data_IF_757593488947
#
_entry.id   IF_757593488947
#
_cell.length_a   1.000
_cell.length_b   1.000
_cell.length_c   1.000
_cell.angle_alpha   90.00
_cell.angle_beta   90.00
_cell.angle_gamma   90.00
#
_symmetry.space_group_name_H-M   'P 1'
#
loop_
_entity.id
_entity.type
_entity.pdbx_description
1 polymer ?
#
# COMPACT_ATOMS: atom_id res chain seq x y z
N UNK A 1 -1.85 2.37 -4.68
CA UNK A 1 -3.11 2.25 -5.08
C UNK A 1 -4.06 3.09 -4.64
N UNK A 2 -4.58 3.53 -5.54
CA UNK A 2 -5.82 4.53 -5.17
C UNK A 2 -7.19 4.27 -4.96
N UNK A 3 -8.75 3.83 -4.61
CA UNK A 3 -10.23 3.83 -5.06
C UNK A 3 -10.72 5.27 -5.54
N UNK A 4 -11.33 5.42 -5.93
CA UNK A 4 -13.27 5.75 -5.98
C UNK A 4 -14.15 5.94 -4.77
N UNK A 5 -14.62 6.40 -4.60
CA UNK A 5 -15.86 6.20 -3.89
C UNK A 5 -17.02 5.47 -5.29
N UNK A 6 -16.67 5.37 -6.22
CA UNK A 6 -17.77 4.40 -6.77
C UNK A 6 -16.79 2.49 -6.88
N UNK A 7 -15.84 3.10 -7.27
CA UNK A 7 -15.27 1.60 -7.36
C UNK A 7 -14.83 0.44 -5.86
N UNK A 8 -15.09 1.83 -4.75
CA UNK A 8 -15.93 1.34 -3.41
C UNK A 8 -16.91 0.69 -3.64
N UNK A 9 -17.88 1.37 -3.55
CA UNK A 9 -19.17 1.03 -3.89
C UNK A 9 -19.86 -0.45 -4.67
N UNK A 10 -18.60 -0.42 -6.13
CA UNK A 10 -19.17 -1.65 -6.73
C UNK A 10 -18.78 -2.88 -6.07
N UNK A 11 -17.35 -2.34 -5.87
CA UNK A 11 -17.02 -3.63 -4.87
C UNK A 11 -17.40 -4.38 -3.24
N UNK A 12 -18.02 -3.46 -2.61
CA UNK A 12 -18.81 -3.81 -1.46
C UNK A 12 -20.07 -3.82 -1.61
N UNK A 13 -20.54 -4.50 -2.93
CA UNK A 13 -21.94 -3.69 -3.65
C UNK A 13 -23.12 -3.01 -2.28
N UNK A 14 -22.30 -2.01 -2.39
CA UNK A 14 -23.36 -0.77 -1.36
C UNK A 14 -23.64 0.63 -2.30
N UNK A 15 -24.52 1.66 -1.53
CA UNK A 15 -24.86 2.76 -2.21
C UNK A 15 -23.54 3.94 -2.34
N UNK A 16 -23.25 4.57 -3.17
CA UNK A 16 -21.97 5.55 -3.02
C UNK A 16 -21.86 6.43 -1.81
N UNK A 17 -23.18 6.76 -1.47
CA UNK A 17 -23.48 7.54 0.26
C UNK A 17 -22.98 6.94 1.39
N UNK A 18 -23.02 5.03 1.10
CA UNK A 18 -22.57 4.48 1.93
C UNK A 18 -21.03 4.33 1.97
N UNK A 19 -21.05 4.07 0.87
CA UNK A 19 -19.50 4.57 0.56
C UNK A 19 -18.49 5.58 0.88
N UNK A 20 -19.04 7.02 0.79
CA UNK A 20 -18.51 7.60 1.58
C UNK A 20 -19.20 8.03 2.73
N UNK A 21 -19.81 7.37 3.69
CA UNK A 21 -20.08 7.60 4.67
C UNK A 21 -18.60 6.89 5.56
N UNK A 22 -18.52 5.80 4.83
CA UNK A 22 -17.22 4.29 5.56
C UNK A 22 -16.01 5.25 5.42
N UNK A 23 -15.78 6.07 3.98
CA UNK A 23 -14.20 6.70 3.69
C UNK A 23 -14.45 8.00 4.27
N UNK A 24 -15.44 8.43 5.22
CA UNK A 24 -15.34 9.25 6.10
C UNK A 24 -14.15 9.47 7.31
N UNK A 25 -12.67 10.35 6.77
CA UNK A 25 -11.52 10.78 7.86
C UNK A 25 -10.77 9.39 6.65
N UNK A 26 -10.73 8.91 6.01
CA UNK A 26 -9.55 8.25 4.91
C UNK A 26 -8.91 9.21 4.50
N UNK A 27 -7.48 9.03 3.97
CA UNK A 27 -6.65 10.09 3.60
C UNK A 27 -6.79 9.91 1.97
N UNK A 28 -7.25 10.82 1.42
CA UNK A 28 -7.25 11.29 -0.43
C UNK A 28 -6.65 12.20 -0.94
N UNK A 29 -6.87 12.31 -1.88
CA UNK A 29 -5.51 13.09 -3.04
C UNK A 29 -7.38 13.45 -4.07
N UNK A 30 -6.91 14.63 -4.43
CA UNK A 30 -7.65 15.47 -5.76
C UNK A 30 -7.37 14.39 -7.00
N UNK A 31 -8.59 13.72 -7.65
CA UNK A 31 -8.15 13.44 -8.76
C UNK A 31 -8.78 14.18 -10.32
N UNK A 32 -8.95 13.76 -11.19
CA UNK A 32 -9.68 14.57 -12.30
C UNK A 32 -10.81 14.85 -11.93
N UNK A 33 -11.57 15.96 -12.01
CA UNK A 33 -12.41 16.43 -11.98
C UNK A 33 -13.01 16.60 -11.02
N UNK A 34 -12.20 17.10 -9.52
CA UNK A 34 -12.76 16.91 -8.26
C UNK A 34 -12.88 15.42 -7.60
N UNK A 35 -12.80 14.39 -8.69
CA UNK A 35 -12.73 13.09 -7.61
C UNK A 35 -11.91 13.25 -6.66
N UNK A 36 -12.33 12.58 -5.57
CA UNK A 36 -11.77 12.25 -4.39
C UNK A 36 -10.87 10.74 -4.43
N UNK A 37 -9.79 10.73 -4.88
CA UNK A 37 -8.96 9.33 -4.75
C UNK A 37 -8.31 8.81 -3.74
N UNK A 38 -8.85 7.73 -3.02
CA UNK A 38 -8.65 7.48 -1.51
C UNK A 38 -7.50 6.39 -1.75
N UNK A 39 -6.88 6.48 -0.77
CA UNK A 39 -5.51 5.35 -0.97
C UNK A 39 -6.22 3.98 -0.29
N UNK A 40 -5.87 2.57 -1.24
CA UNK A 40 -6.42 1.60 -1.14
C UNK A 40 -6.14 1.03 0.20
N UNK A 41 -4.87 0.84 0.79
CA UNK A 41 -4.33 0.29 1.78
C UNK A 41 -5.24 1.17 3.45
N UNK A 42 -5.62 2.63 3.18
CA UNK A 42 -6.53 3.17 4.35
C UNK A 42 -8.04 2.74 3.71
N UNK A 43 -8.79 2.20 3.03
CA UNK A 43 -9.81 2.27 2.63
C UNK A 43 -10.30 0.47 2.71
N UNK A 44 -9.15 0.00 2.85
CA UNK A 44 -9.78 -1.97 2.61
C UNK A 44 -10.30 -1.78 4.52
N UNK A 45 -9.48 -1.63 5.31
CA UNK A 45 -9.64 -1.78 7.07
C UNK A 45 -11.80 -1.12 7.09
N UNK A 46 -11.89 -0.58 6.26
CA UNK A 46 -13.30 -0.01 6.19
C UNK A 46 -14.80 -0.93 5.78
N UNK A 47 -14.05 -1.82 5.11
CA UNK A 47 -15.08 -3.59 4.60
C UNK A 47 -15.94 -3.94 5.78
N UNK A 48 -17.16 -4.71 5.55
CA UNK A 48 -17.78 -5.26 6.72
C UNK A 48 -16.86 -6.64 6.65
N UNK A 49 -16.85 -7.55 7.52
CA UNK A 49 -16.59 -8.86 7.45
C UNK A 49 -17.15 -9.61 6.30
N UNK A 50 -18.54 -9.73 6.23
CA UNK A 50 -18.97 -10.03 5.08
C UNK A 50 -18.95 -9.52 3.61
N UNK A 51 -18.61 -8.47 3.48
CA UNK A 51 -18.24 -7.79 2.25
C UNK A 51 -16.84 -8.94 2.02
N UNK A 52 -16.29 -8.62 2.97
CA UNK A 52 -14.41 -9.17 2.64
C UNK A 52 -14.65 -11.13 2.30
N UNK A 53 -15.43 -11.59 2.68
CA UNK A 53 -15.63 -13.13 2.49
C UNK A 53 -16.37 -12.64 1.14
N UNK A 54 -17.28 -12.30 1.16
CA UNK A 54 -17.63 -12.00 -0.48
C UNK A 54 -16.56 -11.26 -1.86
N UNK A 55 -15.29 -11.28 -1.10
CA UNK A 55 -14.32 -11.28 -2.79
C UNK A 55 -14.62 -9.87 -2.32
N UNK A 56 -14.54 -9.11 -1.85
CA UNK A 56 -14.56 -7.55 -2.10
C UNK A 56 -13.01 -6.81 -2.34
N UNK A 57 -12.10 -7.28 -1.32
CA UNK A 57 -11.08 -7.22 -1.25
C UNK A 57 -9.95 -7.02 -2.61
N UNK A 58 -10.57 -8.31 -3.45
CA UNK A 58 -9.73 -8.55 -4.84
C UNK A 58 -10.89 -7.34 -5.37
N UNK A 59 -11.89 -7.52 -5.64
CA UNK A 59 -12.70 -6.34 -6.53
C UNK A 59 -12.20 -5.16 -6.64
N UNK A 60 -11.73 -4.82 -5.28
CA UNK A 60 -11.16 -3.04 -5.07
C UNK A 60 -9.92 -3.04 -5.33
N UNK A 61 -8.88 -4.02 -5.20
CA UNK A 61 -7.74 -4.40 -5.64
C UNK A 61 -7.64 -3.85 -7.26
N UNK A 62 -8.28 -4.78 -7.82
CA UNK A 62 -8.34 -4.47 -9.18
C UNK A 62 -8.85 -3.40 -9.81
N UNK A 63 -9.72 -2.85 -9.34
CA UNK A 63 -10.16 -1.18 -9.22
C UNK A 63 -10.05 -0.16 -9.18
N UNK A 64 -8.46 -0.49 -8.62
CA UNK A 64 -7.84 0.15 -7.99
C UNK A 64 -7.07 1.22 -8.86
N UNK A 65 -7.01 2.39 -9.33
CA UNK A 65 -5.68 3.37 -9.80
C UNK A 65 -4.53 3.07 -9.67
N UNK A 66 -3.38 2.83 -10.38
CA UNK A 66 -1.89 3.04 -9.54
C UNK A 66 -1.37 4.61 -10.35
N UNK A 67 -1.38 5.43 -9.41
CA UNK A 67 -0.30 6.59 -9.92
C UNK A 67 1.27 6.31 -10.68
N UNK A 68 1.15 7.17 -11.53
CA UNK A 68 2.18 7.06 -12.53
C UNK A 68 3.22 7.24 -11.69
N UNK A 69 3.34 8.25 -10.53
CA UNK A 69 4.92 7.73 -9.89
C UNK A 69 4.66 6.68 -8.84
N UNK A 70 4.77 5.82 -9.39
CA UNK A 70 4.74 4.04 -8.68
C UNK A 70 5.91 4.46 -7.69
N UNK A 71 7.10 4.66 -7.12
CA UNK A 71 7.87 4.60 -5.91
C UNK A 71 7.63 5.36 -4.89
N UNK A 72 7.67 6.69 -5.19
CA UNK A 72 7.34 7.52 -3.69
C UNK A 72 5.80 7.09 -3.05
N UNK A 73 5.90 6.71 -1.86
CA UNK A 73 4.91 6.26 -1.57
C UNK A 73 4.78 7.42 -0.29
N UNK A 74 5.17 8.27 0.22
CA UNK A 74 5.31 9.48 1.13
C UNK A 74 5.00 9.00 2.62
N UNK A 75 4.32 9.81 3.43
CA UNK A 75 4.41 9.91 4.56
C UNK A 75 3.42 9.22 4.59
N UNK A 76 3.25 7.94 4.65
CA UNK A 76 2.83 6.58 4.61
C UNK A 76 2.65 5.88 5.66
N UNK A 77 3.69 5.66 6.28
CA UNK A 77 4.12 4.69 7.50
C UNK A 77 3.20 4.15 8.76
N UNK A 78 2.41 5.35 9.16
CA UNK A 78 1.47 4.62 10.15
C UNK A 78 0.19 4.35 9.36
N UNK A 79 -0.09 4.45 8.12
CA UNK A 79 -1.14 3.67 7.08
C UNK A 79 -0.58 2.14 7.01
N UNK A 80 0.56 2.08 6.54
CA UNK A 80 0.82 0.80 6.18
C UNK A 80 0.95 0.30 7.47
N UNK A 81 2.01 0.67 8.38
CA UNK A 81 1.56 -0.23 9.92
C UNK A 81 -0.16 -1.12 9.77
N UNK A 82 -0.93 -0.32 10.04
CA UNK A 82 -2.47 -0.44 10.03
C UNK A 82 -2.76 -1.59 8.88
N UNK A 83 -2.36 -0.98 7.60
CA UNK A 83 -2.46 -1.94 6.52
C UNK A 83 -1.94 -3.59 7.23
N UNK A 84 -0.47 -3.48 7.27
CA UNK A 84 -0.07 -4.96 7.40
C UNK A 84 -0.55 -5.84 8.75
N UNK A 85 -1.04 -4.99 10.29
CA UNK A 85 -1.56 -5.12 11.32
C UNK A 85 -3.53 -6.17 10.10
N UNK A 86 -3.99 -5.01 9.72
CA UNK A 86 -4.76 -5.59 9.18
C UNK A 86 -5.17 -6.90 8.17
N UNK A 87 -4.04 -7.31 7.31
CA UNK A 87 -4.00 -8.74 6.60
C UNK A 87 -4.02 -9.70 7.80
N UNK A 88 -4.95 -10.47 6.38
CA UNK A 88 -5.40 -11.86 6.83
C UNK A 88 -3.85 -12.67 6.98
N UNK A 89 -4.01 -14.29 7.48
CA UNK A 89 -2.60 -14.90 7.59
C UNK A 89 -1.98 -14.97 6.21
N UNK A 90 -2.63 -15.64 5.65
CA UNK A 90 -2.31 -15.55 3.69
C UNK A 90 -1.35 -14.54 3.67
N UNK A 91 -2.67 -13.59 3.37
CA UNK A 91 -1.34 -11.86 2.63
C UNK A 91 -0.49 -11.76 3.67
N UNK A 92 -0.70 -11.66 5.02
CA UNK A 92 0.55 -11.41 5.75
C UNK A 92 2.02 -12.15 5.03
N UNK A 93 1.49 -13.99 5.04
CA UNK A 93 2.81 -15.01 4.46
C UNK A 93 3.16 -13.93 3.22
N UNK A 94 2.24 -13.53 2.10
CA UNK A 94 2.69 -13.21 1.15
C UNK A 94 3.60 -11.98 0.91
N UNK A 95 3.50 -11.18 1.86
CA UNK A 95 4.09 -9.86 1.85
C UNK A 95 5.19 -10.40 2.62
N UNK A 96 5.34 -11.29 3.82
CA UNK A 96 6.43 -11.42 4.26
C UNK A 96 7.87 -12.33 3.90
N UNK A 97 7.10 -12.76 2.30
CA UNK A 97 8.37 -12.93 1.33
C UNK A 97 8.70 -12.48 0.68
N UNK A 98 7.95 -10.78 0.54
CA UNK A 98 8.61 -9.75 -0.46
C UNK A 98 9.15 -9.46 0.61
N UNK A 99 9.10 -9.10 1.46
CA UNK A 99 9.62 -8.04 3.35
C UNK A 99 11.14 -8.56 3.10
N UNK A 100 11.06 -9.99 3.13
CA UNK A 100 12.24 -10.94 3.02
C UNK A 100 13.21 -10.85 2.01
N UNK A 101 12.89 -10.39 1.13
CA UNK A 101 12.96 -10.81 -0.28
C UNK A 101 13.45 -9.22 -0.63
N UNK A 102 12.91 -8.07 -0.28
CA UNK A 102 13.31 -6.58 0.19
C UNK A 102 14.48 -6.40 0.96
N UNK A 103 14.58 -6.91 2.21
CA UNK A 103 15.68 -6.81 2.95
C UNK A 103 17.10 -7.35 2.35
N UNK A 104 17.41 -8.30 1.99
CA UNK A 104 18.17 -9.33 0.86
C UNK A 104 18.64 -8.28 -0.12
N UNK A 105 17.59 -7.99 -0.51
CA UNK A 105 18.27 -6.73 -2.31
C UNK A 105 18.74 -5.82 -1.83
N UNK A 106 18.32 -5.32 -0.87
CA UNK A 106 19.00 -3.48 -0.03
C UNK A 106 20.65 -4.12 0.23
N UNK A 107 20.15 -5.16 1.06
CA UNK A 107 22.05 -5.50 1.65
C UNK A 107 22.55 -5.84 0.80
N UNK A 108 22.63 -6.68 -0.28
CA UNK A 108 23.37 -6.73 -1.62
C UNK A 108 23.36 -5.62 -2.71
N UNK A 109 23.22 -4.70 -2.29
CA UNK A 109 22.89 -2.75 -3.37
C UNK A 109 23.77 -2.17 -2.78
N UNK A 110 24.50 -1.57 -3.69
CA UNK A 110 25.46 -0.73 -3.61
C UNK A 110 24.51 0.53 -2.40
N UNK A 111 23.42 0.62 -2.03
CA UNK A 111 22.20 1.69 -1.63
C UNK A 111 22.30 1.73 0.00
N UNK A 112 23.05 0.19 0.34
CA UNK A 112 23.37 -0.20 1.68
C UNK A 112 24.17 0.76 2.39
N UNK A 113 23.82 1.90 2.77
CA UNK A 113 24.26 3.24 3.60
C UNK A 113 24.01 2.98 4.59
N UNK A 114 24.55 3.27 5.92
CA UNK A 114 23.99 3.34 7.68
C UNK A 114 22.94 4.40 7.63
N UNK A 115 22.30 5.20 6.56
CA UNK A 115 21.05 5.97 6.99
C UNK A 115 20.12 5.04 6.15
N UNK A 116 20.22 4.47 5.43
CA UNK A 116 19.08 3.28 4.82
C UNK A 116 18.67 1.94 5.71
N UNK A 117 20.23 1.78 6.37
CA UNK A 117 20.10 0.22 7.52
C UNK A 117 19.29 0.87 8.97
N UNK A 118 19.60 2.39 9.07
CA UNK A 118 18.92 3.16 10.16
C UNK A 118 17.13 3.00 9.99
N UNK A 119 16.77 2.76 8.86
CA UNK A 119 15.87 3.07 8.23
C UNK A 119 14.66 2.07 7.69
N UNK A 120 15.67 0.89 7.35
CA UNK A 120 15.14 -0.41 7.19
C UNK A 120 14.17 -1.04 7.31
N UNK A 121 13.53 -0.98 9.10
CA UNK A 121 12.43 -1.17 9.12
C UNK A 121 10.68 -0.64 8.99
N UNK A 122 11.41 0.49 8.86
CA UNK A 122 10.54 1.59 8.02
C UNK A 122 9.85 1.72 6.42
N UNK A 123 11.23 1.25 6.13
CA UNK A 123 11.49 1.27 4.55
C UNK A 123 10.69 -0.22 4.26
N UNK A 124 11.01 -1.29 5.13
CA UNK A 124 10.31 -2.92 5.01
C UNK A 124 8.91 -2.84 5.43
N UNK A 125 8.15 -1.64 6.23
CA UNK A 125 6.85 -1.65 6.08
C UNK A 125 6.17 -0.83 5.23
N UNK A 126 7.04 0.80 4.48
CA UNK A 126 6.42 1.27 3.70
C UNK A 126 6.21 0.55 2.40
N UNK A 127 7.25 -0.52 1.86
CA UNK A 127 7.28 -1.51 0.88
C UNK A 127 6.06 -2.13 0.69
N UNK A 128 4.72 -2.04 2.08
CA UNK A 128 3.37 -3.41 1.72
C UNK A 128 2.86 -2.19 1.32
N UNK A 129 2.65 -1.09 0.90
CA UNK A 129 1.68 0.03 0.29
C UNK A 129 1.98 0.12 -1.31
N UNK A 130 3.39 -0.30 -1.63
CA UNK A 130 3.64 -0.33 -2.83
C UNK A 130 2.64 -1.03 -3.78
N UNK A 131 2.40 -0.66 -5.11
CA UNK A 131 1.10 -0.75 -5.84
C UNK A 131 1.49 -2.37 -6.35
N UNK A 132 2.60 -2.94 -7.13
CA UNK A 132 2.60 -4.16 -7.16
C UNK A 132 2.65 -5.41 -6.08
N UNK A 133 3.02 -4.57 -5.34
CA UNK A 133 3.00 -5.54 -3.96
C UNK A 133 1.70 -5.76 -3.42
N UNK A 134 1.20 -4.56 -3.12
CA UNK A 134 -0.29 -4.79 -2.87
C UNK A 134 -1.35 -5.81 -3.52
N UNK A 135 -0.89 -5.63 -5.09
CA UNK A 135 -1.70 -6.51 -5.95
C UNK A 135 -1.41 -8.02 -5.61
N UNK A 136 -0.20 -8.33 -5.81
CA UNK A 136 0.47 -9.61 -5.12
C UNK A 136 0.02 -10.22 -3.89
N UNK A 137 -0.07 -9.19 -2.92
CA UNK A 137 -0.56 -9.83 -1.46
C UNK A 137 -1.81 -9.55 -1.98
N UNK A 138 -3.00 -9.03 -2.38
CA UNK A 138 -3.92 -8.81 -2.07
C UNK A 138 -5.17 -10.22 -2.90
N UNK A 139 -4.25 -10.30 -3.96
CA UNK A 139 -4.96 -11.03 -4.97
C UNK A 139 -4.09 -11.87 -5.47
N UNK A 140 -3.07 -12.48 -5.28
CA UNK A 140 -2.77 -13.37 -5.56
C UNK A 140 -1.72 -13.28 -6.69
N UNK A 141 -1.83 -12.19 -7.16
CA UNK A 141 -0.84 -11.54 -8.71
C UNK A 141 0.54 -12.09 -8.87
N UNK A 142 0.95 -12.12 -9.53
CA UNK A 142 2.63 -12.65 -9.94
C UNK A 142 3.10 -11.56 -9.04
N UNK A 143 4.28 -11.93 -7.88
CA UNK A 143 5.08 -11.19 -7.35
C UNK A 143 5.94 -10.11 -8.15
N UNK A 144 6.32 -8.68 -7.49
CA UNK A 144 6.67 -7.93 -8.54
C UNK A 144 8.08 -8.25 -8.27
N UNK A 145 9.36 -8.03 -8.82
CA UNK A 145 10.81 -8.05 -9.00
C UNK A 145 11.28 -6.81 -8.15
N UNK A 146 11.27 -7.51 -6.89
CA UNK A 146 11.31 -6.35 -5.63
C UNK A 146 13.29 -6.81 -5.71
N UNK A 147 13.76 -7.06 -5.90
CA UNK A 147 15.26 -7.40 -6.66
C UNK A 147 15.66 -5.76 -6.83
N UNK A 148 15.06 -5.73 -8.15
CA UNK A 148 15.41 -4.87 -8.77
C UNK A 148 14.60 -3.60 -8.44
N UNK A 149 13.47 -3.62 -7.50
CA UNK A 149 13.00 -2.36 -7.29
C UNK A 149 13.51 -1.66 -5.55
N UNK A 150 14.22 -2.48 -4.99
CA UNK A 150 14.39 -2.46 -3.97
C UNK A 150 15.30 -1.02 -3.73
N UNK A 151 16.47 -0.92 -4.34
CA UNK A 151 17.35 0.31 -3.98
C UNK A 151 16.91 1.54 -4.88
N UNK A 152 15.99 1.53 -6.01
CA UNK A 152 15.02 2.63 -6.22
C UNK A 152 14.27 3.23 -5.19
N UNK A 153 13.64 2.54 -4.56
CA UNK A 153 12.62 2.29 -3.34
C UNK A 153 13.17 2.78 -2.00
N UNK A 154 13.94 2.84 -1.74
CA UNK A 154 14.92 3.10 -0.77
C UNK A 154 15.17 4.31 -0.76
N UNK A 155 16.00 4.87 -2.12
CA UNK A 155 16.67 5.96 -2.10
C UNK A 155 15.47 7.32 -2.40
N UNK A 156 14.34 6.42 -2.75
CA UNK A 156 13.02 7.61 -3.06
C UNK A 156 12.38 7.93 -1.42
N UNK A 157 12.12 6.68 -0.88
CA UNK A 157 11.43 6.72 0.79
C UNK A 157 12.32 7.28 1.69
N UNK A 158 13.62 6.87 1.78
CA UNK A 158 14.68 7.05 3.00
C UNK A 158 14.65 8.57 3.14
N UNK A 159 13.99 9.44 2.74
CA UNK A 159 14.18 11.43 3.02
C UNK A 159 13.15 11.33 4.68
N UNK A 160 12.74 10.33 5.15
CA UNK A 160 11.49 10.63 5.85
C UNK A 160 11.66 10.81 7.56
N UNK A 161 12.58 10.57 8.10
CA UNK A 161 13.86 10.53 9.18
C UNK A 161 14.73 11.48 9.83
N UNK A 162 15.07 11.93 8.29
CA UNK A 162 16.13 12.84 8.79
C UNK A 162 15.19 14.28 8.83
N UNK A 163 14.02 14.85 8.77
CA UNK A 163 13.36 16.21 9.17
C UNK A 163 12.82 16.14 10.80
N UNK A 164 12.97 15.27 11.63
CA UNK A 164 12.49 15.20 12.53
C UNK A 164 13.47 15.55 13.58
N UNK A 165 14.82 16.34 13.37
CA UNK A 165 15.57 16.53 13.84
C UNK A 165 16.16 18.05 13.93
N UNK A 166 15.63 18.58 13.16
CA UNK A 166 16.53 20.33 12.97
C UNK A 166 15.46 20.99 13.82
#
# INVERSE_FOLDING_TARGET
MFISQRNYADAAPCCIETAGRRLKGVPYHDGPNGARLYHLSAALPTLRPREIAAGAVVRMAESATVPDDVLYVGDALETARRYVEWLDPEARRRLAMIQNRFVVSLANSPVCAPPVVENLESLRTLIAVQPGVMAHVLTGASAPEVGQLAPAFAIVNNTFNMRSAA
#
